data_IF_711517021178
#
_entry.id   IF_711517021178
#
_cell.length_a   1.000
_cell.length_b   1.000
_cell.length_c   1.000
_cell.angle_alpha   90.00
_cell.angle_beta   90.00
_cell.angle_gamma   90.00
#
_symmetry.space_group_name_H-M   'P 1'
#
loop_
_entity.id
_entity.type
_entity.pdbx_description
1 polymer ?
#
# COMPACT_ATOMS: atom_id res chain seq x y z
N UNK A 1 20.37 17.77 32.42
CA UNK A 1 20.26 17.46 31.17
C UNK A 1 19.09 16.90 30.94
N UNK A 2 18.53 16.36 32.17
CA UNK A 2 17.00 15.64 31.74
C UNK A 2 15.98 16.38 31.24
N UNK A 3 15.42 17.72 31.34
CA UNK A 3 15.15 18.63 29.98
C UNK A 3 14.99 18.22 28.45
N UNK A 4 16.29 18.13 28.06
CA UNK A 4 16.60 17.97 26.37
C UNK A 4 15.52 16.36 26.11
N UNK A 5 15.14 15.51 27.03
CA UNK A 5 14.33 14.42 26.67
C UNK A 5 13.07 14.87 26.54
N UNK A 6 12.34 16.04 26.66
CA UNK A 6 11.36 16.88 25.78
C UNK A 6 11.33 16.91 24.78
N UNK A 7 12.14 16.76 23.91
CA UNK A 7 12.70 17.59 23.07
C UNK A 7 12.91 16.22 22.21
N UNK A 8 12.84 14.95 22.52
CA UNK A 8 13.46 14.38 21.67
C UNK A 8 12.08 13.46 20.51
N UNK A 9 12.19 13.50 19.36
CA UNK A 9 10.98 13.02 18.36
C UNK A 9 11.54 11.43 17.77
N UNK A 10 11.17 10.44 18.54
CA UNK A 10 11.32 9.09 18.17
C UNK A 10 11.42 8.78 16.42
N UNK A 11 12.44 8.66 16.22
CA UNK A 11 11.80 8.18 14.33
C UNK A 11 11.67 6.64 14.51
N UNK A 12 10.95 6.61 13.82
CA UNK A 12 10.18 4.98 13.53
C UNK A 12 10.25 4.54 12.06
N UNK A 13 10.54 4.81 11.37
CA UNK A 13 10.88 5.01 9.81
C UNK A 13 11.71 3.87 9.69
N UNK A 14 11.71 3.36 9.20
CA UNK A 14 13.02 2.03 9.10
C UNK A 14 13.80 3.01 7.84
N UNK A 15 13.59 3.29 6.60
CA UNK A 15 13.84 3.73 5.64
C UNK A 15 15.22 4.98 6.39
N UNK A 16 15.00 5.55 7.42
CA UNK A 16 15.59 6.35 7.86
C UNK A 16 16.58 5.99 9.21
N UNK A 17 16.02 5.00 9.81
CA UNK A 17 16.76 4.15 10.89
C UNK A 17 17.81 3.28 10.00
N UNK A 18 17.71 3.22 8.54
CA UNK A 18 18.61 1.66 7.86
C UNK A 18 19.05 2.09 6.95
N UNK A 19 18.64 3.21 6.21
CA UNK A 19 19.68 3.63 5.29
C UNK A 19 20.89 4.64 5.60
N UNK A 20 21.95 4.23 5.60
CA UNK A 20 23.01 5.51 5.92
C UNK A 20 22.65 6.99 5.11
N UNK A 21 22.66 8.00 5.83
CA UNK A 21 21.98 9.14 5.01
C UNK A 21 23.86 9.75 4.53
N UNK A 22 23.83 10.84 3.36
CA UNK A 22 24.55 10.91 2.91
C UNK A 22 25.25 10.45 1.75
N UNK A 23 24.77 9.20 1.58
CA UNK A 23 25.05 8.87 0.25
C UNK A 23 24.87 9.05 -1.14
N UNK A 24 25.38 8.10 -2.06
CA UNK A 24 25.52 8.57 -3.45
C UNK A 24 24.20 7.60 -4.02
N UNK A 25 23.54 6.78 -3.51
CA UNK A 25 21.85 5.91 -3.84
C UNK A 25 21.16 7.14 -3.02
N UNK A 26 21.31 7.67 -1.81
CA UNK A 26 20.25 8.68 -1.34
C UNK A 26 20.09 10.02 -2.46
N UNK A 27 21.31 10.49 -2.54
CA UNK A 27 21.14 11.24 -4.24
C UNK A 27 20.40 10.80 -5.44
N UNK A 28 20.96 9.84 -5.45
CA UNK A 28 20.16 8.94 -7.15
C UNK A 28 18.87 8.68 -7.01
N UNK A 29 18.73 8.26 -5.66
CA UNK A 29 17.24 8.20 -5.65
C UNK A 29 16.55 9.46 -5.43
N UNK A 30 16.83 10.36 -4.67
CA UNK A 30 16.18 11.90 -4.58
C UNK A 30 15.94 12.65 -6.22
N UNK A 31 17.05 12.62 -7.20
CA UNK A 31 17.11 12.37 -8.22
C UNK A 31 15.90 11.94 -9.20
N UNK A 32 15.68 10.69 -9.05
CA UNK A 32 14.77 9.78 -9.68
C UNK A 32 13.29 10.49 -9.24
N UNK A 33 12.86 10.35 -8.07
CA UNK A 33 11.72 11.02 -7.04
C UNK A 33 11.82 12.43 -7.80
N UNK A 34 12.67 13.06 -8.36
CA UNK A 34 12.56 14.17 -9.02
C UNK A 34 11.50 14.20 -10.30
N UNK A 35 12.20 13.19 -11.28
CA UNK A 35 11.48 13.04 -12.39
C UNK A 35 10.73 12.13 -12.31
N UNK A 36 10.05 10.73 -11.59
CA UNK A 36 9.19 10.16 -11.73
C UNK A 36 8.76 10.06 -10.10
N UNK A 37 7.28 9.77 -10.19
CA UNK A 37 6.59 9.82 -8.95
C UNK A 37 7.15 8.44 -8.16
N UNK A 38 6.76 8.52 -6.79
CA UNK A 38 7.47 7.50 -5.77
C UNK A 38 6.60 6.16 -6.11
N UNK A 39 7.37 4.99 -5.74
CA UNK A 39 7.31 3.96 -6.47
C UNK A 39 5.79 3.47 -5.13
N UNK A 40 4.66 2.81 -5.79
CA UNK A 40 3.41 2.41 -5.03
C UNK A 40 3.86 1.39 -4.27
N UNK A 41 3.20 1.58 -3.02
CA UNK A 41 3.05 0.46 -2.28
C UNK A 41 2.48 -1.06 -2.19
N UNK A 42 2.89 -1.72 -2.40
CA UNK A 42 2.31 -3.23 -2.15
C UNK A 42 2.32 -3.56 -1.04
N UNK A 43 0.53 -4.02 -1.04
CA UNK A 43 -0.05 -4.62 -0.30
C UNK A 43 -0.55 -5.95 -0.39
N UNK A 44 -0.07 -7.63 -0.26
CA UNK A 44 -0.45 -8.17 -0.95
C UNK A 44 -1.05 -9.40 0.12
N UNK A 45 -1.83 -10.13 -0.29
CA UNK A 45 -2.34 -11.15 0.51
C UNK A 45 -2.33 -11.98 0.25
N UNK A 46 -2.12 -13.41 0.98
CA UNK A 46 -1.62 -14.55 0.11
C UNK A 46 -2.96 -15.34 0.74
N UNK A 47 -3.32 -16.05 0.16
CA UNK A 47 -4.58 -17.43 0.59
C UNK A 47 -4.34 -18.33 0.38
N UNK A 48 -4.25 -19.65 1.23
CA UNK A 48 -4.32 -20.46 1.41
C UNK A 48 -5.31 -21.30 1.65
N UNK A 49 -5.68 -23.09 1.34
CA UNK A 49 -6.98 -23.73 2.18
C UNK A 49 -6.24 -23.65 3.81
N UNK A 50 -7.85 -23.87 4.30
CA UNK A 50 -7.78 -24.45 6.05
C UNK A 50 -7.15 -25.81 5.76
N UNK A 51 -7.41 -26.74 5.40
CA UNK A 51 -5.95 -27.83 5.23
C UNK A 51 -5.75 -28.22 4.11
N UNK A 52 -4.58 -29.07 4.54
CA UNK A 52 -3.18 -29.07 3.52
C UNK A 52 -3.79 -29.90 2.52
N UNK A 53 -2.76 -29.54 1.07
CA UNK A 53 -4.00 -30.41 -0.04
C UNK A 53 -5.19 -29.62 -0.63
N UNK A 54 -6.41 -29.14 0.50
CA UNK A 54 -7.32 -28.43 0.07
C UNK A 54 -7.11 -27.80 -1.32
N UNK A 55 -8.12 -27.69 -2.62
CA UNK A 55 -8.27 -27.00 -3.67
C UNK A 55 -8.92 -25.73 -3.37
N UNK A 56 -8.05 -24.53 -3.29
CA UNK A 56 -8.76 -23.06 -3.09
C UNK A 56 -8.83 -22.58 -4.45
N UNK A 57 -9.03 -23.49 -5.54
CA UNK A 57 -9.61 -23.03 -6.71
C UNK A 57 -10.88 -23.32 -6.99
N UNK A 58 -11.75 -24.21 -5.82
CA UNK A 58 -13.09 -23.88 -5.91
C UNK A 58 -13.73 -23.00 -6.16
N UNK A 59 -15.06 -22.86 -6.74
CA UNK A 59 -15.94 -22.12 -7.25
C UNK A 59 -16.45 -21.08 -6.16
N UNK A 60 -16.56 -21.73 -4.64
CA UNK A 60 -17.07 -21.87 -3.28
C UNK A 60 -15.99 -20.53 -2.75
N UNK A 61 -14.60 -21.13 -2.92
CA UNK A 61 -13.46 -20.30 -2.20
C UNK A 61 -13.16 -18.90 -2.90
N UNK A 62 -13.82 -18.94 -4.25
CA UNK A 62 -13.41 -18.13 -5.06
C UNK A 62 -14.23 -16.83 -4.97
N UNK A 63 -15.25 -17.38 -4.72
CA UNK A 63 -16.41 -16.10 -4.37
C UNK A 63 -16.21 -15.50 -2.98
N UNK A 64 -15.54 -16.70 -2.24
CA UNK A 64 -15.20 -16.32 -0.35
C UNK A 64 -14.15 -15.01 -0.92
N UNK A 65 -13.28 -15.36 -1.82
CA UNK A 65 -12.02 -14.16 -1.88
C UNK A 65 -12.62 -13.34 -2.33
N UNK A 66 -13.71 -13.22 -3.31
CA UNK A 66 -14.30 -12.18 -4.31
C UNK A 66 -14.82 -10.92 -3.00
N UNK A 67 -15.32 -11.87 -2.44
CA UNK A 67 -16.40 -11.27 -1.30
C UNK A 67 -15.39 -10.19 -0.11
N UNK A 68 -14.15 -10.90 0.24
CA UNK A 68 -13.44 -10.56 0.83
C UNK A 68 -12.00 -9.18 0.11
N UNK A 69 -12.35 -8.91 -1.03
CA UNK A 69 -11.94 -8.12 -1.89
C UNK A 69 -13.15 -6.75 -1.96
N UNK A 70 -13.79 -7.30 -2.09
CA UNK A 70 -15.18 -6.05 -2.13
C UNK A 70 -15.59 -5.78 -0.68
N UNK A 71 -14.84 -6.51 0.42
CA UNK A 71 -15.32 -5.86 1.61
C UNK A 71 -14.21 -4.42 1.93
N UNK A 72 -12.92 -5.16 1.33
CA UNK A 72 -11.44 -4.21 1.19
C UNK A 72 -11.38 -2.99 0.78
N UNK A 73 -12.14 -3.39 -0.28
CA UNK A 73 -12.10 -2.32 -1.59
C UNK A 73 -13.39 -1.02 -0.65
N UNK A 74 -14.58 -1.56 -0.36
CA UNK A 74 -15.54 -0.80 0.34
C UNK A 74 -14.79 -0.03 1.85
N UNK A 75 -13.96 -0.20 2.31
CA UNK A 75 -13.43 0.16 3.54
C UNK A 75 -13.30 1.17 3.49
N UNK A 76 -13.97 2.22 4.70
CA UNK A 76 -13.47 3.79 4.90
C UNK A 76 -12.39 4.16 5.81
N UNK A 77 -11.35 4.89 5.17
CA UNK A 77 -10.23 4.91 6.05
C UNK A 77 -10.68 6.19 6.47
N UNK A 78 -10.48 6.73 7.82
CA UNK A 78 -10.37 8.21 8.29
C UNK A 78 -8.92 8.10 8.76
N UNK A 79 -8.38 9.38 7.41
CA UNK A 79 -7.01 10.20 7.71
C UNK A 79 -6.56 10.41 9.25
N UNK A 80 -5.35 9.98 9.32
CA UNK A 80 -5.06 9.98 10.65
C UNK A 80 -4.74 11.83 11.16
N UNK A 81 -5.36 12.20 12.20
CA UNK A 81 -5.36 13.49 12.67
C UNK A 81 -4.59 14.68 12.51
N UNK A 82 -3.37 14.46 11.96
CA UNK A 82 -2.48 15.15 11.75
C UNK A 82 -1.94 15.56 10.38
N UNK A 83 -2.52 15.71 9.18
CA UNK A 83 -2.14 16.01 8.06
C UNK A 83 -3.28 16.41 7.24
N UNK A 84 -5.14 15.62 7.71
CA UNK A 84 -6.14 15.83 6.77
C UNK A 84 -7.38 15.72 7.72
N UNK A 85 -7.55 16.85 8.26
CA UNK A 85 -8.80 16.85 9.08
C UNK A 85 -9.62 16.24 8.67
N UNK A 86 -10.60 15.33 8.62
CA UNK A 86 -11.75 14.76 8.49
C UNK A 86 -12.16 14.46 6.91
N UNK A 87 -11.51 13.95 6.32
CA UNK A 87 -11.31 13.44 5.03
C UNK A 87 -11.56 12.15 4.91
N UNK A 88 -12.49 11.42 4.58
CA UNK A 88 -12.41 9.78 4.28
C UNK A 88 -12.06 9.81 3.06
N UNK A 89 -11.09 8.68 2.79
CA UNK A 89 -10.42 7.80 1.73
C UNK A 89 -11.24 6.24 1.78
N UNK A 90 -11.12 6.29 0.49
CA UNK A 90 -11.55 4.70 0.24
C UNK A 90 -10.67 4.48 -0.34
N UNK A 91 -10.00 2.87 -0.20
CA UNK A 91 -9.10 2.15 -1.29
C UNK A 91 -8.39 2.80 -2.75
N UNK A 92 -9.72 3.30 -3.73
CA UNK A 92 -10.07 3.73 -4.74
C UNK A 92 -9.04 4.80 -4.69
N UNK A 93 -9.40 5.80 -3.79
CA UNK A 93 -8.82 6.89 -3.95
C UNK A 93 -7.47 6.65 -3.26
N UNK A 94 -6.80 6.05 -2.84
CA UNK A 94 -4.97 5.71 -2.52
C UNK A 94 -4.62 4.78 -3.30
N UNK A 95 -5.27 3.83 -4.09
CA UNK A 95 -4.60 3.30 -4.61
C UNK A 95 -4.05 3.56 -6.26
N UNK A 96 -2.56 3.00 -6.46
CA UNK A 96 -2.53 3.15 -7.83
C UNK A 96 -3.11 2.68 -8.80
N UNK A 97 -3.89 2.97 -9.87
CA UNK A 97 -4.45 3.00 -10.86
C UNK A 97 -3.87 1.39 -11.60
N UNK A 98 -3.81 0.31 -11.81
CA UNK A 98 -3.57 -0.76 -12.06
C UNK A 98 -4.08 -0.28 -13.76
N UNK A 99 -2.66 -0.54 -15.19
CA UNK A 99 -2.84 -0.25 -16.05
C UNK A 99 -1.65 0.79 -16.72
N UNK A 100 -0.06 -0.24 -16.33
CA UNK A 100 0.94 0.37 -16.42
C UNK A 100 0.69 1.31 -17.54
N UNK A 101 1.39 2.94 -17.10
CA UNK A 101 1.59 3.90 -17.76
C UNK A 101 1.31 4.35 -19.89
N UNK A 102 0.09 3.37 -19.81
CA UNK A 102 -0.07 3.38 -21.38
C UNK A 102 -1.47 3.18 -21.97
N UNK A 103 -2.49 2.86 -21.08
CA UNK A 103 -4.03 2.72 -20.99
C UNK A 103 -4.70 3.05 -20.42
N UNK A 104 -5.91 4.03 -21.37
CA UNK A 104 -6.56 4.40 -21.20
C UNK A 104 -7.19 4.61 -19.78
N UNK A 105 -6.35 5.87 -18.95
CA UNK A 105 -7.10 6.42 -17.70
C UNK A 105 -8.14 6.72 -17.96
N UNK A 106 -9.31 6.03 -17.09
CA UNK A 106 -10.79 6.81 -16.71
C UNK A 106 -10.79 7.06 -15.07
N UNK A 107 -11.00 8.30 -14.79
CA UNK A 107 -10.91 8.42 -13.41
C UNK A 107 -12.09 8.28 -12.57
N UNK A 108 -13.03 7.86 -13.52
CA UNK A 108 -14.44 7.03 -13.13
C UNK A 108 -14.64 5.58 -12.56
N UNK A 109 -13.33 4.86 -13.02
CA UNK A 109 -13.26 3.62 -12.54
C UNK A 109 -11.58 3.01 -12.74
N UNK A 110 -10.96 3.44 -11.65
CA UNK A 110 -9.82 3.46 -11.31
C UNK A 110 -10.08 1.58 -10.94
N UNK A 111 -9.30 0.91 -11.65
CA UNK A 111 -8.66 -0.55 -11.25
C UNK A 111 -7.49 -0.73 -10.39
N UNK A 112 -7.64 -0.42 -9.10
CA UNK A 112 -6.66 -0.92 -7.75
C UNK A 112 -5.97 -1.92 -8.41
N UNK A 113 -4.73 -2.35 -8.48
CA UNK A 113 -3.78 -3.29 -8.58
C UNK A 113 -3.57 -3.81 -6.87
N UNK A 114 -4.59 -4.57 -6.36
CA UNK A 114 -4.70 -4.98 -5.34
C UNK A 114 -4.36 -6.54 -6.15
N UNK A 115 -2.77 -6.94 -6.40
CA UNK A 115 -2.03 -8.30 -6.79
C UNK A 115 -2.20 -8.98 -5.74
N UNK A 116 -3.25 -10.18 -6.08
CA UNK A 116 -2.86 -11.40 -5.16
C UNK A 116 -1.84 -12.01 -5.97
N UNK A 117 -1.14 -12.50 -5.72
CA UNK A 117 0.04 -12.91 -6.17
C UNK A 117 0.48 -14.17 -6.40
N UNK A 118 -0.51 -15.28 -5.37
CA UNK A 118 -0.60 -16.40 -5.14
C UNK A 118 -1.90 -17.24 -4.42
N UNK A 119 -2.13 -18.14 -5.01
CA UNK A 119 -3.00 -19.16 -4.67
C UNK A 119 -2.17 -20.27 -3.93
N UNK A 120 -2.32 -20.87 -3.33
CA UNK A 120 -1.28 -21.74 -3.18
C UNK A 120 -2.15 -22.87 -2.13
#
# INVERSE_FOLDING_TARGET
CSAGIAKINPENRPEELWVPQNTEAEKETSAYESYFPRTSRFNNMLVTGATAGENVLTKENLISTMKLHEEIEAGIIESPEEETEGEEFSLTDLCAPGGGSCATYDPTDPICSCFAISVL
#
